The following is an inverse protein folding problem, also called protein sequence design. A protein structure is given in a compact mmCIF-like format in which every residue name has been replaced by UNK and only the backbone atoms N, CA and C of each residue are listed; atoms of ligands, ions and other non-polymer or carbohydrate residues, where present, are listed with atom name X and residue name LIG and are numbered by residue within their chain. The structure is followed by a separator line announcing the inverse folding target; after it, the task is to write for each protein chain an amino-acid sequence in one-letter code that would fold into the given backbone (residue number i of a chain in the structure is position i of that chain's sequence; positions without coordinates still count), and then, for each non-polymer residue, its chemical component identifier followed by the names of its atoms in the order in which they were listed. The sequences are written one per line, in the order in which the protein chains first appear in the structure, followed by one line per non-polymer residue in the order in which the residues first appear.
data_IF_950762852396
#
_entry.id   IF_950762852396
#
_cell.length_a   1.000
_cell.length_b   1.000
_cell.length_c   1.000
_cell.angle_alpha   90.00
_cell.angle_beta   90.00
_cell.angle_gamma   90.00
#
_symmetry.space_group_name_H-M   'P 1'
#
loop_
_entity.id
_entity.type
_entity.pdbx_description
1 polymer ?
#
# COMPACT_ATOMS: atom_id res chain seq x y z
N UNK A 1 26.91 -44.13 -3.00
CA UNK A 1 26.91 -42.51 -3.37
C UNK A 1 26.48 -42.27 -4.49
N UNK A 2 27.06 -42.74 -5.88
CA UNK A 2 26.59 -42.32 -7.04
C UNK A 2 25.21 -42.41 -7.67
N UNK A 3 24.57 -43.49 -7.45
CA UNK A 3 23.35 -43.70 -7.46
C UNK A 3 22.17 -43.08 -6.55
N UNK A 4 22.44 -42.59 -5.62
CA UNK A 4 21.28 -41.65 -5.18
C UNK A 4 21.90 -40.10 -5.44
N UNK A 5 22.84 -39.69 -5.65
CA UNK A 5 23.33 -38.35 -6.46
C UNK A 5 21.94 -38.23 -7.62
N UNK A 6 22.26 -39.75 -8.49
CA UNK A 6 21.53 -39.46 -9.45
C UNK A 6 20.02 -39.44 -9.34
N UNK A 7 19.48 -40.08 -8.46
CA UNK A 7 18.25 -39.80 -8.29
C UNK A 7 17.83 -38.75 -7.40
N UNK A 8 18.11 -37.98 -6.61
CA UNK A 8 18.29 -36.89 -6.28
C UNK A 8 18.40 -35.44 -7.11
N UNK A 9 19.40 -35.80 -8.32
CA UNK A 9 19.60 -34.86 -9.24
C UNK A 9 18.12 -34.62 -10.76
N UNK A 10 17.13 -36.20 -10.23
CA UNK A 10 16.57 -36.52 -10.99
C UNK A 10 14.95 -36.05 -10.47
N UNK A 11 14.81 -35.75 -8.99
CA UNK A 11 13.59 -35.57 -8.36
C UNK A 11 13.99 -34.06 -8.23
N UNK A 12 15.00 -33.31 -8.28
CA UNK A 12 15.26 -31.92 -7.88
C UNK A 12 14.93 -31.40 -9.62
N UNK A 13 15.26 -32.07 -11.19
CA UNK A 13 14.81 -31.62 -12.03
C UNK A 13 13.15 -31.92 -12.81
N UNK A 14 12.67 -32.99 -11.96
CA UNK A 14 11.07 -33.35 -11.75
C UNK A 14 10.54 -32.19 -10.86
N UNK A 15 11.01 -31.55 -9.92
CA UNK A 15 10.54 -30.62 -8.87
C UNK A 15 10.56 -29.19 -9.47
N UNK A 16 11.16 -28.63 -10.61
CA UNK A 16 12.04 -27.62 -11.57
C UNK A 16 11.06 -27.60 -12.19
N UNK A 17 10.59 -28.53 -12.74
CA UNK A 17 10.09 -28.91 -14.31
C UNK A 17 8.12 -28.67 -13.52
N UNK A 18 7.61 -29.53 -12.49
CA UNK A 18 6.73 -29.10 -11.55
C UNK A 18 6.26 -27.65 -11.28
N UNK A 19 7.14 -27.10 -11.07
CA UNK A 19 7.26 -25.61 -10.50
C UNK A 19 7.39 -24.82 -11.69
N UNK A 20 7.82 -24.68 -12.49
CA UNK A 20 8.10 -24.59 -13.81
C UNK A 20 6.50 -24.19 -14.17
N UNK A 21 5.64 -25.51 -14.47
CA UNK A 21 4.79 -25.51 -15.32
C UNK A 21 3.53 -24.93 -14.96
N UNK A 22 3.77 -25.29 -12.93
CA UNK A 22 2.95 -24.64 -12.72
C UNK A 22 3.11 -23.18 -12.65
N UNK A 23 4.00 -22.34 -12.35
CA UNK A 23 4.30 -20.52 -12.98
C UNK A 23 4.14 -20.39 -14.16
N UNK A 24 4.16 -21.39 -15.38
CA UNK A 24 3.59 -20.84 -16.43
C UNK A 24 1.57 -21.00 -15.98
N UNK A 25 1.31 -22.24 -15.35
CA UNK A 25 -0.25 -21.95 -15.41
C UNK A 25 -0.85 -20.96 -14.94
N UNK A 26 -0.31 -20.10 -13.48
CA UNK A 26 -0.39 -19.39 -13.41
C UNK A 26 -0.77 -18.14 -13.51
N UNK A 27 0.62 -18.05 -14.70
CA UNK A 27 0.98 -16.51 -15.80
C UNK A 27 -0.23 -16.79 -16.69
N UNK A 28 -0.62 -17.90 -17.33
CA UNK A 28 -1.83 -18.39 -18.40
C UNK A 28 -3.08 -17.98 -17.81
N UNK A 29 -3.12 -18.44 -16.85
CA UNK A 29 -4.65 -17.91 -15.84
C UNK A 29 -5.00 -16.32 -15.49
N UNK A 30 -3.99 -15.98 -15.13
CA UNK A 30 -3.75 -14.34 -15.06
C UNK A 30 -4.13 -13.70 -16.10
N UNK A 31 -3.44 -14.17 -17.34
CA UNK A 31 -3.35 -13.40 -18.45
C UNK A 31 -4.87 -13.74 -19.05
N UNK A 32 -5.75 -14.82 -19.12
CA UNK A 32 -6.83 -15.58 -19.30
C UNK A 32 -7.98 -14.16 -18.83
N UNK A 33 -7.66 -14.31 -17.54
CA UNK A 33 -8.40 -13.31 -16.67
C UNK A 33 -8.52 -11.81 -17.04
N UNK A 34 -7.00 -11.37 -17.24
CA UNK A 34 -6.91 -9.60 -18.11
C UNK A 34 -7.29 -9.73 -19.48
N UNK A 35 -7.31 -10.44 -19.97
CA UNK A 35 -7.67 -10.12 -21.57
C UNK A 35 -9.23 -10.04 -21.25
N UNK A 36 -9.55 -10.72 -20.58
CA UNK A 36 -11.62 -10.45 -20.40
C UNK A 36 -11.83 -9.36 -19.67
N UNK A 37 -11.34 -8.78 -19.37
CA UNK A 37 -10.92 -7.59 -18.22
C UNK A 37 -10.85 -6.42 -19.25
N UNK A 38 -9.58 -6.77 -19.85
CA UNK A 38 -9.13 -5.56 -20.96
C UNK A 38 -8.52 -5.95 -22.40
N UNK A 39 -10.01 -5.69 -23.19
CA UNK A 39 -9.67 -6.31 -24.55
C UNK A 39 -8.63 -5.81 -25.06
N UNK A 40 -8.24 -4.52 -24.93
CA UNK A 40 -7.31 -3.66 -25.60
C UNK A 40 -5.74 -3.96 -24.95
N UNK A 41 -5.78 -4.67 -24.11
CA UNK A 41 -4.23 -5.51 -23.58
C UNK A 41 -3.42 -5.94 -25.20
N UNK A 42 -4.30 -7.17 -25.83
CA UNK A 42 -3.69 -7.82 -26.69
C UNK A 42 -3.18 -7.00 -27.82
N UNK A 43 -4.21 -5.99 -28.68
CA UNK A 43 -3.19 -4.92 -29.38
C UNK A 43 -2.01 -4.74 -28.88
N UNK A 44 -2.23 -3.95 -27.92
CA UNK A 44 -1.43 -3.37 -27.39
C UNK A 44 0.21 -3.58 -26.81
N UNK A 45 -0.11 -5.12 -26.38
CA UNK A 45 1.04 -5.59 -26.39
C UNK A 45 1.62 -6.35 -27.96
N UNK A 46 1.03 -6.53 -28.35
CA UNK A 46 1.43 -7.43 -29.92
C UNK A 46 1.97 -5.63 -30.53
N UNK A 47 0.90 -4.49 -30.48
CA UNK A 47 1.87 -3.40 -31.00
C UNK A 47 3.11 -2.99 -30.54
N UNK A 48 3.11 -3.17 -29.04
CA UNK A 48 4.81 -2.97 -28.57
C UNK A 48 5.90 -3.61 -29.08
N UNK A 49 5.32 -5.00 -29.11
CA UNK A 49 5.97 -6.16 -29.36
C UNK A 49 6.67 -5.60 -31.45
N UNK A 50 5.95 -5.83 -31.68
CA UNK A 50 6.28 -5.36 -33.33
C UNK A 50 7.05 -3.85 -33.26
N UNK A 51 6.43 -3.01 -32.55
CA UNK A 51 7.47 -1.59 -32.59
C UNK A 51 8.72 -2.03 -32.12
N UNK A 52 9.06 -2.15 -31.05
CA UNK A 52 10.40 -2.83 -30.63
C UNK A 52 11.38 -3.94 -31.37
N UNK A 53 10.56 -4.91 -32.12
CA UNK A 53 11.31 -5.64 -32.81
C UNK A 53 11.72 -4.91 -34.13
N UNK A 54 10.92 -4.56 -34.64
CA UNK A 54 10.89 -3.39 -35.95
C UNK A 54 12.15 -2.23 -35.96
N UNK A 55 12.12 -1.59 -34.78
CA UNK A 55 12.90 -0.61 -34.41
C UNK A 55 14.62 -1.27 -34.77
N UNK A 56 14.97 -2.33 -33.92
CA UNK A 56 15.95 -3.13 -33.37
C UNK A 56 16.11 -3.64 -34.71
N UNK A 57 15.71 -4.17 -35.52
CA UNK A 57 15.50 -4.70 -36.44
C UNK A 57 15.96 -3.94 -38.14
N UNK A 58 15.41 -2.30 -37.91
CA UNK A 58 15.90 -1.42 -38.34
C UNK A 58 17.19 -1.09 -38.10
N UNK A 59 17.63 -0.81 -37.18
CA UNK A 59 18.99 -0.46 -36.30
C UNK A 59 19.81 -1.70 -36.76
N UNK A 60 19.59 -2.94 -37.32
CA UNK A 60 20.39 -4.44 -37.18
C UNK A 60 20.36 -3.84 -38.94
N UNK A 61 19.78 -3.53 -39.98
CA UNK A 61 19.66 -2.83 -41.51
C UNK A 61 20.70 -1.98 -41.58
N UNK A 62 20.58 -1.03 -40.40
CA UNK A 62 21.74 0.23 -40.94
C UNK A 62 22.95 -0.09 -40.44
N UNK A 63 23.46 -0.86 -39.52
CA UNK A 63 24.43 -1.75 -39.23
C UNK A 63 25.12 -2.96 -40.66
N UNK A 64 24.17 -3.34 -41.64
CA UNK A 64 24.52 -4.13 -42.03
C UNK A 64 24.21 -5.83 -41.30
N UNK A 65 23.67 -5.84 -40.05
CA UNK A 65 23.55 -7.26 -39.60
C UNK A 65 22.06 -7.46 -38.76
N UNK A 66 21.34 -7.31 -40.24
CA UNK A 66 20.17 -7.48 -39.50
C UNK A 66 19.54 -9.16 -39.52
N UNK A 67 19.94 -10.10 -39.66
CA UNK A 67 19.92 -11.19 -38.97
C UNK A 67 20.31 -11.39 -37.74
N UNK A 68 21.63 -10.60 -37.16
CA UNK A 68 22.18 -11.07 -35.66
C UNK A 68 21.15 -10.30 -35.18
N UNK A 69 20.58 -8.84 -35.18
CA UNK A 69 19.96 -8.28 -34.72
C UNK A 69 18.23 -8.07 -34.18
N UNK A 70 17.70 -9.60 -34.86
CA UNK A 70 16.51 -10.05 -34.87
C UNK A 70 16.27 -10.88 -34.25
N UNK A 71 16.80 -11.84 -33.79
CA UNK A 71 16.46 -12.80 -32.43
C UNK A 71 16.66 -11.80 -30.98
N UNK A 72 17.84 -10.38 -31.16
CA UNK A 72 17.67 -9.69 -29.86
C UNK A 72 16.34 -8.57 -29.89
N UNK A 73 16.30 -8.25 -31.08
CA UNK A 73 14.66 -7.38 -31.34
C UNK A 73 13.79 -8.33 -30.45
N UNK A 74 13.55 -9.23 -31.28
CA UNK A 74 12.60 -10.46 -30.28
C UNK A 74 12.29 -10.79 -28.92
N UNK A 75 13.39 -10.60 -28.74
CA UNK A 75 14.39 -10.58 -26.92
C UNK A 75 13.21 -9.04 -26.04
N UNK A 76 13.78 -8.18 -26.71
CA UNK A 76 13.54 -6.48 -26.49
C UNK A 76 11.82 -6.23 -27.07
N UNK A 77 11.48 -6.73 -27.58
CA UNK A 77 10.14 -6.83 -28.03
C UNK A 77 9.27 -7.47 -27.06
N UNK A 78 9.50 -8.57 -26.46
CA UNK A 78 8.95 -9.74 -25.34
C UNK A 78 8.64 -8.89 -24.25
N UNK A 79 9.81 -8.33 -23.86
CA UNK A 79 10.60 -7.48 -22.83
C UNK A 79 9.37 -6.13 -22.59
N UNK A 80 9.58 -5.58 -23.53
CA UNK A 80 8.22 -4.27 -23.56
C UNK A 80 6.77 -4.93 -23.82
N UNK A 81 6.51 -6.38 -24.44
CA UNK A 81 5.30 -6.83 -24.34
C UNK A 81 4.78 -7.20 -22.92
N UNK A 82 5.74 -7.66 -22.09
CA UNK A 82 5.84 -7.63 -20.64
C UNK A 82 5.83 -6.77 -19.99
N UNK A 83 6.48 -5.46 -19.82
CA UNK A 83 6.41 -4.04 -19.25
C UNK A 83 4.56 -3.64 -19.71
N UNK A 84 3.97 -3.48 -21.03
CA UNK A 84 2.99 -3.29 -20.97
C UNK A 84 2.00 -3.92 -20.08
N UNK A 85 1.72 -5.50 -20.45
CA UNK A 85 0.89 -6.22 -19.70
C UNK A 85 0.97 -5.82 -18.02
N UNK A 86 2.26 -5.44 -17.49
CA UNK A 86 2.36 -5.16 -15.93
C UNK A 86 1.73 -4.01 -15.58
N UNK A 87 2.17 -2.99 -16.54
CA UNK A 87 1.39 -1.60 -16.01
C UNK A 87 -0.22 -1.69 -16.41
N UNK A 88 -0.43 -2.33 -17.37
CA UNK A 88 -1.90 -2.55 -17.59
C UNK A 88 -2.79 -3.28 -16.24
N UNK A 89 -2.22 -4.29 -15.86
CA UNK A 89 -2.62 -4.74 -15.04
C UNK A 89 -2.65 -3.98 -13.63
N UNK A 90 -1.60 -3.18 -13.23
CA UNK A 90 -1.64 -2.37 -11.83
C UNK A 90 -2.67 -1.37 -12.05
N UNK A 91 -3.01 -0.30 -13.33
CA UNK A 91 -3.71 0.08 -13.59
C UNK A 91 -5.35 -0.11 -13.45
N UNK A 92 -5.75 -1.32 -13.49
CA UNK A 92 -7.22 -2.12 -13.73
C UNK A 92 -7.58 -2.61 -12.38
N UNK A 93 -5.86 -2.93 -11.44
CA UNK A 93 -6.36 -3.24 -10.03
C UNK A 93 -6.87 -2.09 -8.98
N UNK A 94 -5.82 -1.06 -9.65
CA UNK A 94 -6.07 0.01 -8.50
C UNK A 94 -7.36 0.97 -9.21
N UNK A 95 -7.63 0.56 -10.75
CA UNK A 95 -9.34 1.39 -11.34
C UNK A 95 -10.52 0.67 -10.22
N UNK A 96 -10.16 -0.59 -10.35
CA UNK A 96 -11.05 -1.67 -9.52
C UNK A 96 -11.16 -1.16 -8.23
N UNK A 97 -9.76 -1.10 -7.31
CA UNK A 97 -10.08 -0.88 -5.97
C UNK A 97 -10.56 1.11 -5.71
N UNK A 98 -10.25 1.52 -6.66
CA UNK A 98 -10.98 2.93 -6.51
C UNK A 98 -12.58 2.71 -5.97
N UNK A 99 -12.23 3.57 -4.94
CA UNK A 99 -13.94 4.25 -4.44
C UNK A 99 -14.74 2.87 -3.66
N UNK A 100 -13.53 1.33 -3.52
CA UNK A 100 -14.03 0.38 -2.55
C UNK A 100 -13.13 0.96 -1.16
N UNK A 101 -13.99 1.13 -0.05
CA UNK A 101 -14.09 1.27 1.54
C UNK A 101 -12.73 0.44 1.73
N UNK A 102 -11.46 1.12 2.18
CA UNK A 102 -10.22 0.06 2.54
C UNK A 102 -8.87 0.11 1.69
N UNK A 103 -9.77 0.98 0.75
CA UNK A 103 -8.60 0.78 -0.58
C UNK A 103 -7.27 1.45 -0.61
N UNK A 104 -7.59 2.32 0.46
CA UNK A 104 -6.30 3.25 0.59
C UNK A 104 -5.32 2.93 1.55
N UNK A 105 -5.86 1.83 2.50
CA UNK A 105 -5.01 0.99 3.48
C UNK A 105 -4.44 -0.10 3.01
N UNK A 106 -5.09 -0.73 1.45
CA UNK A 106 -4.04 -2.21 0.74
C UNK A 106 -3.12 -1.49 0.22
N UNK A 107 -3.60 0.17 -0.53
CA UNK A 107 -2.96 0.63 -1.55
C UNK A 107 -1.27 0.93 -0.62
N UNK A 108 -1.51 1.31 0.45
CA UNK A 108 -0.37 2.10 1.85
C UNK A 108 0.44 0.69 1.59
N UNK A 109 -0.38 -0.85 2.15
CA UNK A 109 0.42 -1.69 2.48
C UNK A 109 1.17 -1.94 1.19
N UNK A 110 0.78 -1.80 0.06
CA UNK A 110 2.00 -1.80 -1.18
C UNK A 110 2.28 -1.52 -0.90
N UNK A 111 2.72 -0.22 -0.63
CA UNK A 111 3.60 0.72 -0.86
C UNK A 111 5.46 -0.04 -0.82
N UNK A 112 6.61 0.11 -2.08
CA UNK A 112 7.57 -0.44 -1.78
C UNK A 112 8.29 0.75 -0.74
N UNK A 113 9.39 0.06 0.09
CA UNK A 113 10.45 0.57 1.03
C UNK A 113 10.00 0.38 2.72
N UNK A 114 11.08 1.38 2.99
CA UNK A 114 10.98 1.45 4.34
C UNK A 114 9.57 2.26 5.25
N UNK A 115 8.29 1.44 4.42
CA UNK A 115 7.20 2.74 4.61
C UNK A 115 6.42 1.89 6.18
N UNK A 116 6.25 2.27 7.42
CA UNK A 116 5.46 1.77 8.49
C UNK A 116 3.86 2.42 8.28
N UNK A 117 3.43 1.13 7.91
CA UNK A 117 1.07 1.57 7.88
C UNK A 117 0.86 1.07 9.18
N UNK A 118 -0.02 2.04 9.71
CA UNK A 118 -0.86 1.51 10.35
C UNK A 118 -1.96 1.99 10.31
N UNK A 119 -2.87 0.65 9.42
CA UNK A 119 -4.32 1.16 8.68
C UNK A 119 -5.55 1.67 9.99
N UNK A 120 -6.27 2.35 9.78
CA UNK A 120 -7.63 2.61 10.51
C UNK A 120 -7.41 3.42 12.31
N UNK A 121 -6.35 4.41 12.24
CA UNK A 121 -6.31 5.07 13.65
C UNK A 121 -7.36 5.61 13.75
N UNK A 122 -8.32 6.38 12.70
CA UNK A 122 -9.06 6.70 13.23
C UNK A 122 -10.58 5.90 11.77
N UNK A 123 -11.96 5.57 12.11
CA UNK A 123 -12.97 5.80 11.50
C UNK A 123 -14.38 5.81 12.03
N UNK A 124 -15.33 5.87 10.96
CA UNK A 124 -16.42 6.51 11.78
C UNK A 124 -17.58 4.78 10.94
N UNK A 125 -18.83 4.77 11.25
CA UNK A 125 -19.56 4.11 10.89
C UNK A 125 -20.18 3.44 9.31
N UNK A 126 -19.72 4.69 9.09
CA UNK A 126 -19.51 5.15 7.25
C UNK A 126 -18.93 4.68 6.58
N UNK A 127 -18.02 3.89 7.45
CA UNK A 127 -16.79 3.35 6.45
C UNK A 127 -15.75 4.46 6.17
N UNK A 128 -15.61 5.70 6.42
CA UNK A 128 -14.83 6.77 6.50
C UNK A 128 -13.82 5.93 7.57
N UNK A 129 -12.58 6.21 6.84
CA UNK A 129 -11.04 5.81 7.49
C UNK A 129 -10.07 6.96 7.77
N UNK A 130 -8.82 7.12 8.46
CA UNK A 130 -7.90 7.44 8.45
C UNK A 130 -6.72 6.80 8.81
N UNK A 131 -5.86 6.27 7.92
CA UNK A 131 -4.49 5.41 7.75
C UNK A 131 -3.73 6.98 8.09
N UNK A 132 -2.53 6.08 8.97
CA UNK A 132 -1.36 6.59 9.45
C UNK A 132 -0.35 5.89 8.77
N UNK A 133 0.74 6.77 8.15
CA UNK A 133 1.72 6.03 7.45
C UNK A 133 3.07 6.82 8.49
N UNK A 134 3.97 6.09 8.43
CA UNK A 134 5.45 6.59 8.75
C UNK A 134 6.71 6.05 7.86
N UNK A 135 7.54 7.23 7.41
CA UNK A 135 8.27 7.54 6.60
C UNK A 135 9.60 8.45 6.52
N UNK A 136 10.61 8.80 5.31
CA UNK A 136 10.91 9.33 5.64
C UNK A 136 10.98 11.10 5.68
N UNK A 137 9.82 11.09 5.05
CA UNK A 137 8.90 13.13 5.33
C UNK A 137 8.38 13.06 6.85
N UNK A 138 7.95 12.09 7.17
CA UNK A 138 7.22 12.15 8.70
C UNK A 138 6.41 11.37 9.25
N UNK A 139 5.13 11.96 9.75
CA UNK A 139 3.57 11.53 9.81
C UNK A 139 2.96 11.96 8.54
N UNK A 140 2.38 10.61 7.98
CA UNK A 140 1.46 11.03 7.08
C UNK A 140 0.24 10.41 7.46
N UNK A 141 -0.92 11.35 7.10
CA UNK A 141 -2.08 11.20 7.59
C UNK A 141 -2.94 10.93 6.42
N UNK A 142 -3.32 9.76 5.79
CA UNK A 142 -4.22 9.06 4.88
C UNK A 142 -5.66 8.80 5.15
N UNK A 143 -6.85 10.05 4.28
CA UNK A 143 -7.83 9.52 4.64
C UNK A 143 -8.92 9.06 3.45
N UNK A 144 -9.42 8.60 3.54
CA UNK A 144 -10.52 7.35 2.80
C UNK A 144 -12.14 7.96 3.23
N UNK A 145 -12.87 7.74 2.57
CA UNK A 145 -14.48 8.99 2.47
C UNK A 145 -14.42 9.90 2.08
N UNK A 146 -15.88 10.24 2.35
CA UNK A 146 -16.67 11.60 2.00
C UNK A 146 -15.61 12.61 2.62
N UNK A 147 -15.34 13.27 1.50
CA UNK A 147 -14.46 15.15 2.52
C UNK A 147 -15.02 15.82 3.43
N UNK A 148 -16.00 15.77 3.86
CA UNK A 148 -16.63 16.60 4.30
C UNK A 148 -16.40 15.75 5.72
N UNK A 149 -16.43 14.54 5.57
CA UNK A 149 -16.42 14.02 7.23
C UNK A 149 -14.78 13.38 7.42
N UNK A 150 -14.06 13.34 6.52
CA UNK A 150 -12.85 12.78 6.57
C UNK A 150 -11.97 14.34 7.27
N UNK A 151 -12.37 15.60 6.64
CA UNK A 151 -11.32 16.38 7.51
C UNK A 151 -11.84 16.66 8.64
N UNK A 152 -12.73 16.14 9.44
CA UNK A 152 -12.54 16.68 10.65
C UNK A 152 -12.11 15.22 11.29
N UNK A 153 -12.21 13.83 10.71
CA UNK A 153 -11.56 12.94 11.38
C UNK A 153 -9.79 13.14 10.96
N UNK A 154 -9.36 13.75 10.65
CA UNK A 154 -7.79 14.28 9.97
C UNK A 154 -7.38 15.11 10.75
N UNK A 155 -8.48 16.62 11.08
CA UNK A 155 -8.05 17.61 11.86
C UNK A 155 -7.92 16.57 13.55
N UNK A 156 -9.04 15.82 14.01
CA UNK A 156 -8.40 15.49 15.30
C UNK A 156 -7.86 14.51 15.35
N UNK A 157 -6.93 13.87 14.70
CA UNK A 157 -6.26 12.92 14.66
C UNK A 157 -4.83 13.63 14.32
N UNK A 158 -4.68 14.63 13.59
CA UNK A 158 -3.63 15.71 13.37
C UNK A 158 -3.14 15.79 14.68
N UNK A 159 -4.41 16.58 15.59
CA UNK A 159 -4.13 17.61 16.92
C UNK A 159 -3.40 16.34 18.05
N UNK A 160 -3.83 15.43 17.77
CA UNK A 160 -3.48 13.87 18.60
C UNK A 160 -2.30 14.22 18.20
N UNK A 161 -1.39 13.37 17.08
CA UNK A 161 -0.13 13.09 16.57
C UNK A 161 0.63 14.32 17.30
N UNK A 162 -0.10 15.59 16.83
CA UNK A 162 1.26 16.85 16.88
C UNK A 162 1.50 16.68 18.38
N UNK A 163 0.73 16.74 19.72
CA UNK A 163 1.51 16.68 20.56
C UNK A 163 2.42 15.63 21.03
N UNK A 164 2.55 14.83 20.38
CA UNK A 164 3.83 13.59 20.12
C UNK A 164 4.88 13.77 19.43
N UNK A 165 5.17 14.26 18.45
CA UNK A 165 5.83 14.21 17.46
C UNK A 165 6.48 15.29 17.22
N UNK A 166 5.85 16.36 17.96
CA UNK A 166 7.03 17.97 17.97
C UNK A 166 7.24 18.87 16.85
N UNK A 167 8.32 18.94 16.45
CA UNK A 167 8.25 19.66 15.14
C UNK A 167 8.64 18.83 13.82
N UNK A 168 8.42 17.35 14.11
CA UNK A 168 8.04 16.17 12.78
C UNK A 168 7.07 16.24 11.80
N UNK A 169 6.79 17.04 11.09
CA UNK A 169 6.16 17.32 9.74
C UNK A 169 5.14 16.51 9.55
N UNK A 170 3.67 16.88 9.99
CA UNK A 170 2.98 15.66 9.39
C UNK A 170 1.86 16.69 8.35
N UNK A 171 1.86 15.80 7.14
CA UNK A 171 1.16 15.42 5.96
C UNK A 171 -0.32 15.39 6.19
N UNK A 172 -1.42 15.77 5.63
CA UNK A 172 -2.71 15.34 5.52
C UNK A 172 -2.79 14.52 3.98
N UNK A 173 -3.10 14.22 3.43
CA UNK A 173 -3.95 13.06 1.98
C UNK A 173 -5.42 12.79 2.45
N UNK A 174 -6.36 12.89 1.29
CA UNK A 174 -7.21 12.54 1.51
C UNK A 174 -7.47 11.60 -0.41
N UNK A 175 -7.74 10.64 0.15
CA UNK A 175 -7.71 9.66 -0.99
C UNK A 175 -8.95 9.69 -2.15
N UNK A 176 -8.98 9.56 -2.92
CA UNK A 176 -10.39 10.03 -4.31
C UNK A 176 -10.25 10.89 -5.77
N UNK A 177 -11.23 11.36 -6.16
CA UNK A 177 -11.22 11.71 -7.40
C UNK A 177 -12.03 13.01 -8.11
N UNK A 178 -11.79 13.91 -6.85
CA UNK A 178 -12.44 15.01 -6.85
C UNK A 178 -11.26 16.26 -6.78
N UNK A 179 -11.37 17.71 -7.06
CA UNK A 179 -10.18 18.65 -6.54
C UNK A 179 -9.56 18.58 -5.28
N UNK A 180 -8.24 18.68 -4.98
CA UNK A 180 -7.54 18.42 -4.07
C UNK A 180 -7.58 17.34 -3.46
N UNK A 181 -8.04 16.21 -3.82
CA UNK A 181 -7.78 14.85 -3.41
C UNK A 181 -6.84 14.12 -4.47
N UNK A 182 -6.21 13.22 -3.71
CA UNK A 182 -4.85 12.25 -4.78
C UNK A 182 -5.70 10.75 -4.93
N UNK A 183 -5.65 10.75 -6.45
CA UNK A 183 -6.54 9.38 -7.01
C UNK A 183 -5.49 8.38 -6.06
N UNK A 184 -6.10 7.40 -5.99
CA UNK A 184 -5.57 5.93 -5.82
C UNK A 184 -3.88 5.29 -5.99
N UNK A 185 -4.59 5.22 -7.49
CA UNK A 185 -3.12 5.24 -8.23
C UNK A 185 -1.78 6.13 -7.57
N UNK A 186 -2.20 7.08 -7.67
CA UNK A 186 -1.00 8.78 -7.24
C UNK A 186 -0.67 8.14 -6.07
N UNK A 187 -1.44 7.30 -5.31
CA UNK A 187 -0.95 7.76 -3.76
C UNK A 187 0.62 7.49 -3.49
N UNK A 188 0.70 6.38 -3.72
CA UNK A 188 2.65 5.76 -3.34
C UNK A 188 3.61 6.88 -4.41
N UNK A 189 3.30 7.75 -5.64
CA UNK A 189 3.85 8.54 -5.87
C UNK A 189 4.22 10.21 -5.48
N UNK A 190 2.75 10.49 -4.96
CA UNK A 190 2.79 11.64 -3.98
C UNK A 190 3.45 11.16 -2.73
N UNK A 191 3.14 10.27 -2.05
CA UNK A 191 3.73 10.50 -0.81
C UNK A 191 5.56 9.98 -0.83
N UNK A 192 6.29 9.50 -2.61
CA UNK A 192 7.70 9.68 -2.29
C UNK A 192 8.25 10.86 -2.56
N UNK A 193 6.96 11.83 -3.24
CA UNK A 193 7.58 13.28 -3.74
C UNK A 193 7.64 14.11 -2.53
N UNK A 194 7.05 13.75 -1.12
CA UNK A 194 7.37 14.74 0.08
C UNK A 194 8.38 14.70 0.29
N UNK A 195 9.19 15.67 1.07
CA UNK A 195 10.51 15.94 1.26
C UNK A 195 11.31 15.12 1.96
N UNK A 196 12.37 14.78 2.23
CA UNK A 196 12.95 13.94 3.68
C UNK A 196 12.83 14.48 4.37
N UNK A 197 12.30 14.67 6.07
CA UNK A 197 13.03 15.26 7.01
C UNK A 197 13.61 14.30 8.07
N UNK A 198 13.51 13.27 7.82
CA UNK A 198 13.83 11.91 8.83
C UNK A 198 14.91 10.84 8.43
N UNK A 199 15.92 10.87 9.43
CA UNK A 199 16.24 9.59 8.98
C UNK A 199 16.05 8.25 9.91
N UNK A 200 16.68 7.05 9.11
CA UNK A 200 15.81 5.83 10.12
C UNK A 200 15.75 5.71 11.49
N UNK A 201 16.74 5.89 12.10
CA UNK A 201 16.56 5.77 13.46
C UNK A 201 15.70 6.84 14.49
N UNK A 202 15.04 7.61 13.43
CA UNK A 202 13.99 8.70 14.37
C UNK A 202 12.74 8.31 13.63
N UNK A 203 12.65 7.44 12.62
CA UNK A 203 11.49 7.10 12.25
C UNK A 203 10.77 5.57 13.19
N UNK A 204 11.79 4.84 13.41
CA UNK A 204 11.42 3.90 14.74
C UNK A 204 11.92 4.50 16.04
N UNK A 205 11.95 5.50 16.12
CA UNK A 205 12.02 6.14 17.39
C UNK A 205 10.73 7.32 17.98
N UNK A 206 9.80 7.66 16.37
CA UNK A 206 8.86 8.18 16.71
C UNK A 206 7.60 6.63 16.02
N UNK A 207 7.87 5.70 15.88
CA UNK A 207 6.92 4.62 15.68
C UNK A 207 7.03 4.31 17.45
N UNK A 208 7.59 4.28 17.73
CA UNK A 208 7.76 3.53 19.35
C UNK A 208 6.94 4.48 19.96
N UNK A 209 6.65 5.96 20.09
CA UNK A 209 6.06 7.05 20.70
C UNK A 209 4.78 7.02 19.92
N UNK A 210 4.47 6.33 18.89
CA UNK A 210 2.78 6.74 18.41
C UNK A 210 2.73 5.78 18.60
N UNK A 211 2.77 4.34 18.88
CA UNK A 211 2.54 2.57 19.00
C UNK A 211 1.99 2.89 20.64
N UNK A 212 2.90 3.11 21.48
CA UNK A 212 2.47 3.61 22.75
C UNK A 212 0.98 4.04 22.75
N UNK A 213 0.60 5.28 21.91
CA UNK A 213 -0.59 6.05 21.88
C UNK A 213 -1.99 4.53 21.70
N UNK A 214 -1.63 3.89 20.62
CA UNK A 214 -2.25 3.04 20.21
C UNK A 214 -2.72 2.12 21.23
N UNK A 215 -1.68 1.32 21.93
CA UNK A 215 -1.80 0.76 23.29
C UNK A 215 -2.40 1.91 24.54
N UNK A 216 -2.39 2.77 24.96
CA UNK A 216 -3.08 3.55 25.40
C UNK A 216 -4.25 3.98 25.49
N UNK A 217 -4.85 3.62 23.83
CA UNK A 217 -6.04 3.65 23.21
C UNK A 217 -6.97 2.52 23.57
N UNK A 218 -6.51 1.03 23.43
CA UNK A 218 -6.62 0.03 23.89
C UNK A 218 -6.91 -0.11 25.12
N UNK A 219 -6.04 0.69 26.12
CA UNK A 219 -5.98 0.23 27.55
C UNK A 219 -7.18 1.23 27.95
N UNK A 220 -7.54 2.38 27.62
CA UNK A 220 -8.65 3.08 28.22
C UNK A 220 -9.86 2.59 27.53
N UNK A 221 -10.10 2.08 26.74
CA UNK A 221 -11.33 1.40 26.26
C UNK A 221 -11.84 0.09 27.31
N UNK A 222 -10.51 -0.65 27.51
CA UNK A 222 -10.22 -2.05 28.19
C UNK A 222 -10.27 -1.35 29.80
N UNK A 223 -10.44 -0.37 30.53
CA UNK A 223 -10.99 -0.55 31.48
C UNK A 223 -11.68 -1.63 32.24
N UNK A 224 -11.95 -2.62 32.72
CA UNK A 224 -12.60 -3.71 33.28
C UNK A 224 -13.24 -3.48 33.64
N UNK A 225 -14.73 -2.58 33.71
CA UNK A 225 -15.34 -2.04 35.09
C UNK A 225 -15.56 -3.23 35.70
N UNK A 226 -14.53 -3.65 36.83
CA UNK A 226 -14.75 -4.79 37.71
C UNK A 226 -16.13 -4.36 38.12
N UNK A 227 -17.05 -5.29 38.74
CA UNK A 227 -18.18 -4.88 39.85
C UNK A 227 -17.54 -3.63 40.37
N UNK A 228 -18.79 -2.84 40.44
CA UNK A 228 -18.77 -1.46 40.94
C UNK A 228 -18.73 -2.28 42.57
N UNK A 229 -18.04 -1.85 43.76
CA UNK A 229 -18.84 -2.33 45.08
C UNK A 229 -20.27 -1.43 45.46
N UNK A 230 -20.83 -2.42 45.77
CA UNK A 230 -21.98 -2.22 45.76
C UNK A 230 -21.80 -1.80 47.23
N UNK A 231 -22.04 -0.31 47.70
CA UNK A 231 -21.77 0.59 48.97
C UNK A 231 -20.79 1.84 49.02
N UNK A 232 -20.03 1.93 47.88
CA UNK A 232 -20.06 3.32 47.59
C UNK A 232 -21.20 4.61 48.16
N UNK A 233 -21.51 4.73 49.31
CA UNK A 233 -22.14 5.45 49.47
C UNK A 233 -21.78 7.02 49.16
N UNK A 234 -21.67 7.47 48.59
CA UNK A 234 -21.80 9.38 48.12
C UNK A 234 -22.21 9.87 49.44
N UNK A 235 -21.38 9.99 50.14
CA UNK A 235 -21.67 10.92 51.38
C UNK A 235 -21.82 12.57 50.78
N UNK A 236 -23.51 12.76 51.05
CA UNK A 236 -23.57 14.01 50.73
C UNK A 236 -23.26 14.61 51.25
N UNK A 237 -22.29 15.88 50.42
CA UNK A 237 -21.28 16.76 50.97
C UNK A 237 -22.59 18.14 51.04
N UNK A 238 -23.49 18.09 51.11
CA UNK A 238 -24.81 19.09 51.65
C UNK A 238 -25.15 19.55 52.67
N UNK A 239 -24.15 18.86 53.69
CA UNK A 239 -24.36 19.18 55.29
C UNK A 239 -23.42 19.97 56.04
N UNK A 240 -22.34 20.14 55.50
CA UNK A 240 -21.33 20.99 56.39
C UNK A 240 -21.52 22.02 55.92
N UNK A 241 -22.57 22.85 55.16
CA UNK A 241 -22.42 24.85 55.30
C UNK A 241 -23.41 25.22 56.19
N UNK A 242 -23.66 24.85 57.29
CA UNK A 242 -24.87 25.60 57.93
C UNK A 242 -24.73 25.36 59.18
N UNK A 243 -23.18 25.45 59.33
CA UNK A 243 -22.74 25.62 60.93
C UNK A 243 -21.63 26.55 60.99
N UNK A 244 -21.11 27.50 60.33
CA UNK A 244 -20.60 28.90 60.40
C UNK A 244 -21.45 29.69 61.58
N UNK A 245 -20.83 29.67 62.30
CA UNK A 245 -21.15 31.06 63.56
C UNK A 245 -21.48 32.11 62.55
#
# INVERSE_FOLDING_TARGET
MAKQDKEAAKEAKRAKKAASKARRGQIFEAFKLQRREDKWLLPWMLGAFLVVTGVVFLLGVWWGIPWFMLPLGIAFGLLAAMIVFGRRVQKNVYAKADGQPGAAAWALENLKGGWRVTPTVAGTTQLDAVHRVLGKPGVILVAEGAPHRVKSLLAQEKKKVARLVGETPIYDVIVGNEEGQVPLRRLGPHLTKLPRNLRGPQIDALEKKLSALATRRAAGAALPKGPLPQGAKLRNVQRTMRRSK
#
